data_IF_610255916324
#
_entry.id   IF_610255916324
#
_cell.length_a   1.000
_cell.length_b   1.000
_cell.length_c   1.000
_cell.angle_alpha   90.00
_cell.angle_beta   90.00
_cell.angle_gamma   90.00
#
_symmetry.space_group_name_H-M   'P 1'
#
loop_
_entity.id
_entity.type
_entity.pdbx_description
1 polymer ?
#
# COMPACT_ATOMS: atom_id res chain seq x y z
N UNK A 1 -32.43 -31.14 -24.50
CA UNK A 1 -31.88 -30.66 -23.41
C UNK A 1 -30.62 -29.99 -23.66
N UNK A 2 -30.55 -28.92 -23.23
CA UNK A 2 -29.33 -27.92 -23.47
C UNK A 2 -28.48 -28.21 -22.36
N UNK A 3 -27.71 -29.08 -22.09
CA UNK A 3 -26.19 -29.46 -21.62
C UNK A 3 -25.92 -28.04 -20.98
N UNK A 4 -25.25 -27.89 -19.90
CA UNK A 4 -25.32 -26.84 -19.31
C UNK A 4 -23.20 -26.82 -19.74
N UNK A 5 -22.90 -25.37 -20.21
CA UNK A 5 -21.72 -25.09 -20.65
C UNK A 5 -20.84 -25.28 -19.67
N UNK A 6 -19.72 -26.26 -18.88
CA UNK A 6 -19.07 -26.23 -18.14
C UNK A 6 -18.17 -25.01 -18.02
N UNK A 7 -17.99 -23.99 -16.58
CA UNK A 7 -17.21 -23.27 -16.57
C UNK A 7 -15.90 -22.98 -17.19
N UNK A 8 -15.69 -22.11 -18.33
CA UNK A 8 -14.17 -22.38 -19.09
C UNK A 8 -13.63 -22.16 -17.94
N UNK A 9 -12.69 -23.52 -18.22
CA UNK A 9 -11.13 -23.46 -17.30
C UNK A 9 -10.45 -22.44 -17.61
N UNK A 10 -9.81 -21.53 -16.42
CA UNK A 10 -8.90 -20.53 -16.83
C UNK A 10 -7.79 -21.39 -17.93
N UNK A 11 -7.43 -20.25 -18.68
CA UNK A 11 -6.52 -20.82 -19.57
C UNK A 11 -5.08 -20.48 -18.91
N UNK A 12 -3.88 -21.58 -19.22
CA UNK A 12 -2.86 -21.47 -18.21
C UNK A 12 -2.76 -21.31 -16.97
N UNK A 13 -3.70 -21.92 -16.58
CA UNK A 13 -3.82 -22.62 -14.88
C UNK A 13 -2.23 -22.99 -14.03
N UNK A 14 -1.63 -23.96 -15.09
CA UNK A 14 -0.57 -24.20 -14.13
C UNK A 14 0.33 -22.81 -14.19
N UNK A 15 0.76 -21.98 -15.10
CA UNK A 15 1.66 -20.91 -14.97
C UNK A 15 1.03 -20.14 -13.57
N UNK A 16 -0.53 -19.73 -13.63
CA UNK A 16 -1.16 -19.55 -12.33
C UNK A 16 -0.25 -19.88 -11.13
N UNK A 17 -0.70 -21.14 -11.03
CA UNK A 17 -0.27 -21.53 -9.87
C UNK A 17 1.20 -21.93 -9.33
N UNK A 18 2.51 -21.43 -10.66
CA UNK A 18 3.29 -21.92 -10.37
C UNK A 18 3.66 -20.06 -9.43
N UNK A 19 2.61 -19.25 -10.47
CA UNK A 19 3.51 -17.83 -10.05
C UNK A 19 2.94 -17.69 -8.48
N UNK A 20 1.58 -18.03 -8.10
CA UNK A 20 1.21 -18.36 -7.01
C UNK A 20 1.60 -18.89 -5.83
N UNK A 21 2.66 -19.97 -6.31
CA UNK A 21 2.98 -20.76 -5.60
C UNK A 21 4.83 -19.83 -4.80
N UNK A 22 5.09 -19.63 -6.09
CA UNK A 22 6.48 -18.23 -5.83
C UNK A 22 6.81 -17.16 -5.33
N UNK A 23 5.11 -16.91 -5.03
CA UNK A 23 5.21 -15.54 -4.49
C UNK A 23 4.99 -16.30 -3.15
N UNK A 24 3.79 -17.21 -2.41
CA UNK A 24 3.67 -17.90 -1.12
C UNK A 24 5.11 -18.61 -0.41
N UNK A 25 5.99 -18.69 -1.20
CA UNK A 25 7.11 -19.28 -0.97
C UNK A 25 8.19 -18.05 -0.71
N UNK A 26 8.10 -16.93 -0.96
CA UNK A 26 8.96 -15.65 -1.09
C UNK A 26 8.73 -15.25 -0.12
N UNK A 27 7.54 -15.12 0.40
CA UNK A 27 6.43 -14.50 1.86
C UNK A 27 6.75 -15.65 2.69
N UNK A 28 6.78 -16.79 2.58
CA UNK A 28 7.26 -17.67 3.89
C UNK A 28 8.98 -17.50 3.97
N UNK A 29 9.53 -17.91 3.79
CA UNK A 29 11.34 -17.61 3.83
C UNK A 29 11.35 -16.24 4.17
N UNK A 30 10.87 -15.05 3.81
CA UNK A 30 10.86 -13.68 4.89
C UNK A 30 10.66 -13.54 6.12
N UNK A 31 9.34 -14.51 6.30
CA UNK A 31 8.63 -14.42 7.54
C UNK A 31 9.59 -15.42 8.41
N UNK A 32 10.33 -16.63 7.93
CA UNK A 32 11.09 -17.25 8.48
C UNK A 32 12.23 -16.66 9.18
N UNK A 33 12.79 -15.69 7.96
CA UNK A 33 14.04 -14.86 8.35
C UNK A 33 13.53 -14.05 9.71
N UNK A 34 12.20 -13.50 10.00
CA UNK A 34 11.81 -12.64 11.17
C UNK A 34 11.59 -13.64 12.23
N UNK A 35 11.57 -14.29 12.16
CA UNK A 35 11.52 -15.51 13.60
C UNK A 35 12.94 -15.42 13.67
N UNK A 36 13.46 -16.23 12.91
CA UNK A 36 15.15 -16.33 13.52
C UNK A 36 16.07 -15.79 13.66
N UNK A 37 15.56 -13.93 13.17
CA UNK A 37 15.56 -12.59 14.21
C UNK A 37 15.14 -12.50 15.53
N UNK A 38 13.63 -12.73 15.97
CA UNK A 38 13.59 -12.58 17.13
C UNK A 38 14.33 -13.56 18.10
N UNK A 39 14.61 -14.71 17.77
CA UNK A 39 15.11 -15.95 18.47
C UNK A 39 16.33 -15.58 18.86
N UNK A 40 17.15 -15.22 18.37
CA UNK A 40 18.21 -14.37 18.78
C UNK A 40 18.08 -13.32 19.52
N UNK A 41 17.66 -12.37 19.24
CA UNK A 41 17.39 -11.36 20.40
C UNK A 41 17.15 -11.97 21.36
N UNK A 42 15.84 -12.66 21.95
CA UNK A 42 15.58 -13.57 22.92
C UNK A 42 16.85 -14.33 23.96
N UNK A 43 17.61 -14.74 22.79
CA UNK A 43 18.43 -15.20 23.61
C UNK A 43 19.78 -14.59 24.48
N UNK A 44 20.17 -13.26 23.25
CA UNK A 44 21.37 -12.33 23.82
C UNK A 44 20.86 -11.83 25.13
N UNK A 45 19.53 -11.47 25.50
CA UNK A 45 19.41 -10.84 26.81
C UNK A 45 19.49 -11.86 28.43
N UNK A 46 19.77 -13.47 27.93
CA UNK A 46 19.88 -14.16 29.06
C UNK A 46 21.18 -15.28 29.43
N UNK A 47 22.03 -14.94 28.07
CA UNK A 47 23.52 -15.62 28.81
C UNK A 47 24.98 -14.84 28.05
N UNK A 48 25.48 -14.18 29.13
CA UNK A 48 26.59 -13.72 28.68
C UNK A 48 27.75 -15.16 29.15
N UNK A 49 28.04 -15.50 27.51
CA UNK A 49 29.22 -16.29 27.11
C UNK A 49 28.92 -16.90 25.62
N UNK A 50 29.88 -16.59 24.83
CA UNK A 50 29.82 -17.64 23.11
C UNK A 50 29.54 -16.75 22.17
N UNK A 51 30.77 -16.57 21.71
CA UNK A 51 31.12 -15.51 20.68
C UNK A 51 31.10 -16.82 18.82
N UNK A 52 30.68 -17.53 19.50
CA UNK A 52 30.98 -18.64 17.94
C UNK A 52 29.22 -18.87 17.09
N UNK A 53 28.12 -18.59 18.18
CA UNK A 53 26.83 -19.14 17.49
C UNK A 53 26.36 -17.68 16.28
N UNK A 54 26.78 -16.48 17.01
CA UNK A 54 25.98 -15.35 15.74
C UNK A 54 26.49 -15.04 14.67
N UNK A 55 27.60 -15.78 14.05
CA UNK A 55 28.03 -15.96 12.83
C UNK A 55 27.12 -16.78 12.03
N UNK A 56 26.57 -17.96 12.35
CA UNK A 56 26.32 -18.97 11.93
C UNK A 56 24.52 -18.43 11.40
N UNK A 57 24.02 -17.99 11.96
CA UNK A 57 22.62 -17.63 12.43
C UNK A 57 22.84 -15.91 11.24
N UNK A 58 23.66 -15.68 11.34
CA UNK A 58 23.61 -14.08 10.06
C UNK A 58 23.97 -14.39 8.59
N UNK A 59 24.13 -15.66 8.16
CA UNK A 59 24.45 -16.57 7.33
C UNK A 59 23.19 -16.78 7.00
N UNK A 60 22.63 -17.93 7.76
CA UNK A 60 21.45 -18.06 7.98
C UNK A 60 20.17 -17.75 7.26
N UNK A 61 20.18 -15.67 8.16
CA UNK A 61 19.52 -15.10 7.87
C UNK A 61 19.72 -14.39 6.39
N UNK A 62 20.74 -14.29 6.30
CA UNK A 62 21.34 -13.81 4.41
C UNK A 62 21.07 -14.98 3.77
N UNK A 63 21.00 -16.43 4.06
CA UNK A 63 20.50 -17.25 2.70
C UNK A 63 18.97 -17.09 2.31
N UNK A 64 17.85 -17.22 3.81
CA UNK A 64 16.80 -16.74 3.60
C UNK A 64 16.50 -15.76 2.85
N UNK A 65 16.76 -15.21 3.57
CA UNK A 65 16.64 -13.29 2.56
C UNK A 65 17.39 -13.65 0.69
N UNK A 66 18.36 -14.27 0.74
CA UNK A 66 18.44 -14.41 -0.95
C UNK A 66 17.41 -15.40 -1.76
N UNK A 67 17.13 -16.55 -0.71
CA UNK A 67 16.19 -17.64 -1.90
C UNK A 67 14.58 -16.74 -2.14
N UNK A 68 14.58 -15.96 -1.01
CA UNK A 68 12.77 -15.07 -1.11
C UNK A 68 13.05 -14.31 -2.24
N UNK A 69 13.93 -13.44 -2.50
CA UNK A 69 14.43 -12.71 -3.45
C UNK A 69 14.55 -13.11 -4.69
N UNK A 70 15.21 -14.80 -4.76
CA UNK A 70 15.29 -15.34 -6.40
C UNK A 70 14.04 -16.19 -6.16
N UNK A 71 13.17 -16.43 -5.63
CA UNK A 71 11.92 -16.54 -5.97
C UNK A 71 11.28 -15.53 -6.13
N UNK A 72 10.85 -13.99 -6.18
CA UNK A 72 10.05 -12.82 -6.45
C UNK A 72 10.82 -12.73 -7.78
N UNK A 73 12.28 -12.85 -8.20
CA UNK A 73 12.89 -12.70 -9.53
C UNK A 73 12.09 -13.74 -10.24
N UNK A 74 11.84 -15.02 -9.92
CA UNK A 74 11.21 -16.18 -11.19
C UNK A 74 9.92 -15.69 -10.80
N UNK A 75 8.93 -15.58 -9.92
CA UNK A 75 8.18 -15.02 -10.32
C UNK A 75 7.83 -13.79 -11.17
N UNK A 76 8.38 -12.98 -11.07
CA UNK A 76 8.74 -11.71 -12.04
C UNK A 76 9.43 -12.15 -13.61
N UNK A 77 9.95 -13.51 -13.81
CA UNK A 77 10.33 -13.66 -15.11
C UNK A 77 9.06 -14.34 -15.67
N UNK A 78 8.53 -15.54 -14.81
CA UNK A 78 7.61 -16.38 -15.38
C UNK A 78 6.23 -15.28 -15.51
N UNK A 79 6.26 -14.38 -15.11
CA UNK A 79 4.59 -13.29 -14.85
C UNK A 79 5.03 -12.88 -15.96
N UNK A 80 6.64 -11.90 -16.91
CA UNK A 80 6.66 -11.44 -18.12
C UNK A 80 6.60 -12.33 -18.86
N UNK A 81 7.24 -13.41 -19.25
CA UNK A 81 7.46 -14.45 -20.50
C UNK A 81 6.41 -14.87 -20.59
N UNK A 82 5.25 -15.10 -19.75
CA UNK A 82 3.80 -15.35 -20.15
C UNK A 82 2.53 -13.71 -19.98
N UNK A 83 3.34 -12.95 -20.02
CA UNK A 83 2.38 -11.75 -20.43
C UNK A 83 0.98 -11.77 -19.21
N UNK A 84 1.43 -12.55 -18.13
CA UNK A 84 0.45 -12.22 -16.98
C UNK A 84 0.71 -11.18 -15.78
N UNK A 85 -0.89 -10.10 -16.24
CA UNK A 85 -1.00 -8.51 -15.32
C UNK A 85 -0.78 -9.24 -14.04
N UNK A 86 -0.32 -8.63 -13.28
CA UNK A 86 0.20 -8.89 -11.99
C UNK A 86 -1.04 -7.77 -10.61
N UNK A 87 -1.46 -8.12 -10.41
CA UNK A 87 -2.69 -7.14 -9.51
C UNK A 87 -1.40 -5.94 -8.80
N UNK A 88 -1.93 -5.05 -8.89
CA UNK A 88 -1.48 -3.88 -8.08
C UNK A 88 -0.76 -4.00 -6.57
N UNK A 89 -1.75 -4.95 -5.61
CA UNK A 89 -1.45 -5.62 -4.50
C UNK A 89 -0.03 -6.03 -4.16
N UNK A 90 0.09 -7.05 -5.42
CA UNK A 90 1.76 -7.71 -4.97
C UNK A 90 2.43 -6.96 -5.43
N UNK A 91 1.97 -6.06 -6.66
CA UNK A 91 3.24 -5.46 -7.05
C UNK A 91 3.72 -4.03 -5.95
N UNK A 92 2.75 -3.61 -5.06
CA UNK A 92 2.93 -2.75 -4.37
C UNK A 92 4.21 -3.69 -2.97
N UNK A 93 3.66 -4.84 -3.14
CA UNK A 93 4.62 -5.92 -2.01
C UNK A 93 5.58 -6.56 -2.39
N UNK A 94 6.27 -5.83 -4.10
CA UNK A 94 7.99 -6.54 -4.37
C UNK A 94 8.28 -5.18 -4.84
N UNK A 95 9.74 -5.32 -4.45
CA UNK A 95 11.07 -4.05 -4.69
C UNK A 95 11.14 -4.00 -6.41
N UNK A 96 10.95 -2.96 -7.42
CA UNK A 96 10.95 -2.90 -8.57
C UNK A 96 12.42 -2.94 -8.64
N UNK A 97 13.25 -2.98 -8.31
CA UNK A 97 14.42 -2.96 -8.36
C UNK A 97 15.14 -4.07 -8.09
N UNK A 98 15.31 -4.60 -6.92
CA UNK A 98 15.82 -5.50 -6.14
C UNK A 98 14.97 -6.98 -5.84
N UNK A 99 13.43 -6.69 -6.59
CA UNK A 99 13.24 -7.91 -5.95
C UNK A 99 12.71 -8.55 -4.47
N UNK A 100 12.60 -7.44 -3.76
CA UNK A 100 12.79 -7.57 -2.25
C UNK A 100 11.01 -7.46 -2.05
N UNK A 101 10.93 -8.59 -1.09
CA UNK A 101 9.31 -8.42 -0.38
C UNK A 101 9.50 -7.33 0.67
N UNK A 102 8.46 -6.44 0.40
CA UNK A 102 8.58 -5.30 1.08
C UNK A 102 7.23 -5.96 2.50
N UNK A 103 7.99 -5.70 3.48
CA UNK A 103 7.89 -6.11 4.68
C UNK A 103 7.85 -4.99 5.44
N UNK A 104 6.70 -4.35 6.06
CA UNK A 104 6.64 -3.10 7.20
C UNK A 104 7.86 -3.29 8.33
N UNK A 105 8.53 -2.66 8.61
CA UNK A 105 9.02 -2.78 10.10
C UNK A 105 10.80 -3.75 10.05
N UNK A 106 10.88 -4.38 8.76
CA UNK A 106 11.60 -5.36 8.44
C UNK A 106 12.35 -5.02 6.70
N UNK A 107 12.39 -5.25 6.09
CA UNK A 107 12.59 -4.97 4.89
C UNK A 107 11.97 -3.49 3.83
N UNK A 108 11.06 -3.54 4.40
CA UNK A 108 10.82 -1.37 4.15
C UNK A 108 10.22 -0.82 5.42
N UNK A 109 10.20 0.69 4.89
CA UNK A 109 9.70 1.58 6.03
C UNK A 109 8.80 2.25 4.87
N UNK A 110 7.44 2.49 5.73
CA UNK A 110 5.99 3.17 4.81
C UNK A 110 5.94 4.49 5.73
N UNK A 111 6.10 5.60 5.14
CA UNK A 111 5.93 6.99 5.68
C UNK A 111 4.82 7.45 4.90
N UNK A 112 3.90 8.20 5.19
CA UNK A 112 3.14 8.64 4.58
C UNK A 112 3.77 10.34 4.69
N UNK A 113 3.75 10.67 3.31
CA UNK A 113 4.45 12.47 3.46
C UNK A 113 3.72 13.37 2.61
N UNK A 114 3.34 14.89 3.28
CA UNK A 114 2.33 15.81 2.28
C UNK A 114 3.70 16.76 1.95
N UNK A 115 3.85 16.56 0.97
CA UNK A 115 4.87 17.26 0.07
C UNK A 115 3.88 18.89 -0.40
N UNK A 116 3.12 19.27 -0.20
CA UNK A 116 1.94 20.70 -0.41
C UNK A 116 2.83 21.40 1.09
N UNK A 117 2.42 22.81 0.34
CA UNK A 117 3.11 24.15 1.23
C UNK A 117 2.16 23.83 2.49
N UNK A 118 3.09 23.65 4.01
CA UNK A 118 2.43 23.30 5.14
C UNK A 118 1.86 22.29 5.78
N UNK A 119 1.90 20.95 4.00
CA UNK A 119 0.68 19.97 4.72
C UNK A 119 -0.69 20.18 4.29
N UNK A 120 -0.70 21.40 4.08
CA UNK A 120 -2.68 21.82 4.24
C UNK A 120 -3.28 21.48 3.14
N UNK A 121 -2.99 20.70 2.03
CA UNK A 121 -3.52 20.00 0.50
C UNK A 121 -3.81 18.09 1.51
N UNK A 122 -5.41 17.86 1.75
CA UNK A 122 -5.25 17.22 2.48
C UNK A 122 -5.27 15.59 1.10
N UNK A 123 -5.80 16.04 -0.08
CA UNK A 123 -5.44 15.00 -1.29
C UNK A 123 -4.11 14.92 -1.46
N UNK A 124 -3.26 15.41 -1.07
CA UNK A 124 -1.83 15.32 -1.72
C UNK A 124 -0.56 14.67 -0.40
N UNK A 125 -1.62 13.90 0.01
CA UNK A 125 -0.96 12.40 1.28
C UNK A 125 -0.41 11.53 0.32
N UNK A 126 0.84 10.86 0.12
CA UNK A 126 1.52 10.63 -0.48
C UNK A 126 2.20 9.15 0.20
N UNK A 127 1.67 7.76 0.08
CA UNK A 127 2.41 6.58 0.99
C UNK A 127 3.78 6.99 0.45
N UNK A 128 5.39 7.12 0.88
CA UNK A 128 6.08 6.66 -0.04
C UNK A 128 6.28 5.53 1.68
N UNK A 129 6.69 4.21 0.54
CA UNK A 129 7.22 2.99 0.58
C UNK A 129 8.80 2.85 0.49
N UNK A 130 10.44 2.58 1.16
CA UNK A 130 11.33 2.68 0.94
C UNK A 130 12.01 1.56 1.42
N UNK A 131 12.74 1.02 0.25
CA UNK A 131 12.90 -0.33 0.57
C UNK A 131 14.28 -0.23 1.09
N UNK A 132 14.91 -1.08 2.55
CA UNK A 132 15.61 -1.02 2.79
C UNK A 132 16.96 -1.84 2.44
N UNK A 133 16.67 -2.46 1.53
CA UNK A 133 18.24 -3.24 0.71
C UNK A 133 18.71 -2.57 -0.19
N UNK A 134 17.79 -1.92 -0.84
CA UNK A 134 18.61 -0.73 -2.12
C UNK A 134 18.22 0.44 -2.22
N UNK A 135 17.56 0.89 -1.18
CA UNK A 135 17.56 2.62 -0.77
C UNK A 135 16.13 2.69 -1.83
N UNK A 136 15.73 2.17 -2.80
CA UNK A 136 14.74 2.80 -3.39
C UNK A 136 13.48 2.84 -3.02
N UNK A 137 12.79 3.85 -3.38
CA UNK A 137 11.33 4.21 -3.23
C UNK A 137 10.07 4.51 -4.20
N UNK A 138 8.91 3.95 -3.55
CA UNK A 138 7.88 4.06 -4.11
C UNK A 138 6.52 5.17 -3.49
N UNK A 139 6.34 5.38 -4.20
CA UNK A 139 4.83 6.47 -3.64
C UNK A 139 3.84 6.21 -4.46
N UNK A 140 2.60 6.10 -3.45
CA UNK A 140 1.10 5.82 -3.96
C UNK A 140 0.56 7.46 -3.21
N UNK A 141 -0.58 7.83 -4.37
CA UNK A 141 -1.26 9.06 -3.48
C UNK A 141 -2.46 8.25 -2.81
N UNK A 142 -2.66 8.69 -1.42
CA UNK A 142 -3.66 8.19 -0.68
C UNK A 142 -4.98 8.51 -0.63
N UNK A 143 -4.68 10.13 -0.61
CA UNK A 143 -6.01 10.81 0.17
C UNK A 143 -6.35 11.61 -1.32
N UNK A 144 -5.71 11.20 -2.28
CA UNK A 144 -6.61 11.44 -3.41
C UNK A 144 -7.74 10.72 -4.10
N UNK A 145 -9.31 11.58 -4.63
CA UNK A 145 -10.11 10.94 -5.13
C UNK A 145 -9.51 10.18 -7.10
N UNK A 146 -9.71 9.07 -7.12
CA UNK A 146 -9.32 8.24 -8.53
C UNK A 146 -10.07 9.23 -9.17
N UNK A 147 -9.36 9.65 -10.39
CA UNK A 147 -9.89 10.68 -11.11
C UNK A 147 -11.01 9.73 -11.91
N UNK A 148 -12.22 10.47 -12.22
CA UNK A 148 -13.29 9.67 -12.96
C UNK A 148 -13.19 9.17 -14.26
N UNK A 149 -12.97 8.13 -15.24
CA UNK A 149 -12.99 7.87 -16.56
C UNK A 149 -13.61 8.98 -17.56
N UNK A 150 -12.73 8.91 -18.37
CA UNK A 150 -13.28 10.29 -19.48
C UNK A 150 -14.75 10.20 -19.63
N UNK A 151 -15.20 9.00 -20.03
CA UNK A 151 -16.88 8.52 -20.38
C UNK A 151 -17.41 9.36 -19.45
N UNK A 152 -17.46 9.35 -17.92
CA UNK A 152 -17.92 9.42 -16.87
C UNK A 152 -17.78 11.05 -16.75
N UNK A 153 -16.84 11.74 -16.93
CA UNK A 153 -16.71 12.65 -16.96
C UNK A 153 -17.30 13.93 -17.76
N UNK A 154 -17.75 13.64 -19.21
CA UNK A 154 -18.72 13.88 -20.37
C UNK A 154 -19.84 13.76 -19.74
N UNK A 155 -20.42 13.22 -18.91
CA UNK A 155 -21.58 13.39 -18.37
C UNK A 155 -21.98 13.97 -17.76
N UNK A 156 -21.37 13.96 -16.50
CA UNK A 156 -21.48 15.44 -15.51
C UNK A 156 -21.34 16.52 -16.25
N UNK A 157 -20.97 17.10 -17.46
CA UNK A 157 -20.87 18.48 -18.48
C UNK A 157 -22.10 18.36 -19.21
N UNK A 158 -23.02 17.43 -19.19
CA UNK A 158 -24.31 17.44 -20.05
C UNK A 158 -25.66 17.39 -19.27
N UNK A 159 -25.47 16.81 -18.04
CA UNK A 159 -26.19 17.41 -17.23
C UNK A 159 -26.65 18.10 -16.60
N UNK A 160 -25.07 19.31 -16.43
CA UNK A 160 -25.09 20.87 -15.50
C UNK A 160 -25.99 21.68 -16.93
N UNK A 161 -26.36 21.20 -17.74
CA UNK A 161 -26.73 22.14 -18.64
C UNK A 161 -28.06 21.78 -18.85
N UNK A 162 -29.29 21.29 -18.23
CA UNK A 162 -30.31 20.84 -18.56
C UNK A 162 -31.49 21.38 -17.31
N UNK A 163 -31.12 21.55 -16.18
CA UNK A 163 -31.55 22.32 -15.09
C UNK A 163 -31.63 23.95 -15.34
N UNK A 164 -31.74 24.60 -15.96
CA UNK A 164 -31.79 26.12 -16.36
C UNK A 164 -32.81 26.52 -17.35
N UNK A 165 -34.05 25.97 -17.50
CA UNK A 165 -34.99 26.25 -18.17
C UNK A 165 -36.44 25.85 -17.86
N UNK A 166 -36.79 25.81 -16.37
CA UNK A 166 -38.43 26.09 -16.24
C UNK A 166 -38.39 26.11 -14.78
N UNK A 167 -38.45 27.38 -14.04
CA UNK A 167 -39.17 28.09 -13.11
C UNK A 167 -39.20 30.02 -13.40
N UNK A 168 -40.12 30.03 -14.40
CA UNK A 168 -40.65 31.64 -13.91
C UNK A 168 -42.09 31.19 -14.03
N UNK A 169 -42.72 30.93 -13.09
CA UNK A 169 -44.25 31.44 -12.70
C UNK A 169 -45.12 31.28 -11.39
N UNK A 170 -44.47 32.05 -10.04
CA UNK A 170 -45.80 32.74 -9.61
C UNK A 170 -45.04 33.24 -7.95
N UNK A 171 -45.38 33.98 -7.11
CA UNK A 171 -46.08 34.45 -6.55
C UNK A 171 -44.87 35.19 -4.80
N UNK A 172 -45.24 36.83 -4.98
CA UNK A 172 -44.72 37.35 -4.19
C UNK A 172 -45.05 36.65 -2.69
N UNK A 173 -44.76 37.38 -1.85
CA UNK A 173 -44.62 37.70 -0.29
C UNK A 173 -43.77 37.43 0.84
N UNK A 174 -42.97 38.29 1.62
CA UNK A 174 -42.58 38.55 2.25
C UNK A 174 -42.46 37.18 3.96
N UNK A 175 -41.54 36.90 4.30
CA UNK A 175 -41.12 37.80 5.60
C UNK A 175 -39.89 36.72 5.75
N UNK A 176 -38.92 37.90 6.72
CA UNK A 176 -37.65 37.61 7.99
C UNK A 176 -37.93 35.98 9.04
N UNK A 177 -37.10 35.48 8.40
CA UNK A 177 -36.72 35.23 10.03
C UNK A 177 -35.08 34.30 10.13
N UNK A 178 -34.32 34.80 11.10
CA UNK A 178 -32.92 34.58 11.09
C UNK A 178 -32.97 33.11 12.47
N UNK A 179 -32.10 32.27 11.93
CA UNK A 179 -31.22 31.85 12.63
C UNK A 179 -29.79 31.35 12.49
N UNK A 180 -28.66 31.04 13.16
CA UNK A 180 -27.32 29.74 12.57
C UNK A 180 -27.53 28.76 13.59
N UNK A 181 -26.81 27.98 12.81
CA UNK A 181 -25.51 26.96 13.59
C UNK A 181 -24.77 26.48 12.99
N UNK A 182 -23.65 26.73 12.65
CA UNK A 182 -22.55 26.01 12.43
C UNK A 182 -22.14 25.70 13.89
N UNK A 183 -21.30 24.21 13.60
CA UNK A 183 -20.71 23.48 15.18
C UNK A 183 -19.56 23.12 14.59
N UNK A 184 -18.90 23.87 14.18
CA UNK A 184 -17.41 23.04 13.94
C UNK A 184 -16.95 21.88 14.91
N UNK A 185 -16.46 21.23 13.93
CA UNK A 185 -15.95 19.69 15.23
C UNK A 185 -14.39 20.33 15.54
N UNK A 186 -13.74 20.74 17.04
CA UNK A 186 -12.50 20.73 17.44
C UNK A 186 -11.65 19.68 17.16
N UNK A 187 -10.87 20.05 17.19
CA UNK A 187 -9.10 19.09 16.97
C UNK A 187 -8.44 19.49 18.47
N UNK A 188 -8.51 18.63 19.07
CA UNK A 188 -7.33 18.36 20.34
C UNK A 188 -6.21 18.63 19.70
N UNK A 189 -5.31 19.80 19.89
CA UNK A 189 -3.85 19.80 20.31
C UNK A 189 -3.65 19.71 21.62
N UNK A 190 -2.69 18.82 21.94
CA UNK A 190 -1.68 18.82 22.65
C UNK A 190 -0.46 18.75 22.50
N UNK A 191 -0.09 19.77 22.77
CA UNK A 191 1.28 19.99 22.60
C UNK A 191 2.19 20.33 24.29
N UNK A 192 3.12 18.89 24.63
CA UNK A 192 4.13 18.70 25.80
C UNK A 192 4.94 20.24 25.95
N UNK A 193 4.79 20.57 27.28
CA UNK A 193 5.50 21.73 27.81
C UNK A 193 6.38 21.43 28.58
N UNK A 194 7.09 22.74 27.96
CA UNK A 194 8.88 23.19 28.00
C UNK A 194 9.18 23.49 28.93
N UNK A 195 10.50 22.20 29.46
CA UNK A 195 11.49 22.19 30.04
C UNK A 195 12.39 23.27 30.38
N UNK A 196 12.88 24.33 32.07
CA UNK A 196 13.78 24.98 31.97
C UNK A 196 14.58 24.72 32.71
N UNK A 197 15.86 24.95 31.94
CA UNK A 197 16.91 24.76 33.17
C UNK A 197 17.34 26.02 33.60
N UNK A 198 18.74 26.09 33.91
CA UNK A 198 20.08 25.57 34.36
C UNK A 198 19.78 24.31 35.51
#
# INVERSE_FOLDING_TARGET
MAKAKENKSVQNRIIYSRASYLYQAASYLAQQQSLVRQDVLSKSSTSGQGHSASTSTKNEQKALQNLSRQAVTDLRAVTQKTQIRQSPAMKQAICKFCDTLQIEGDTCTSTVENASKGGRKPWADVLTIKCRTCGNVKRYPVSAPRQKRKALRNQERQEGTEDSSNNEARGCKSSMEMTPNDTPYQTPSQTPGQTPGP
#
